data_IF_924121197137
#
_entry.id   IF_924121197137
#
_cell.length_a   1.000
_cell.length_b   1.000
_cell.length_c   1.000
_cell.angle_alpha   90.00
_cell.angle_beta   90.00
_cell.angle_gamma   90.00
#
_symmetry.space_group_name_H-M   'P 1'
#
loop_
_entity.id
_entity.type
_entity.pdbx_description
1 polymer ?
#
# COMPACT_ATOMS: atom_id res chain seq x y z
N UNK A 1 46.62 25.08 -22.67
CA UNK A 1 45.70 25.85 -21.66
C UNK A 1 44.28 25.92 -22.04
N UNK A 2 43.45 24.97 -22.34
CA UNK A 2 42.40 24.83 -22.85
C UNK A 2 40.89 24.91 -22.43
N UNK A 3 41.14 24.39 -21.40
CA UNK A 3 39.97 24.20 -20.46
C UNK A 3 39.63 25.19 -19.53
N UNK A 4 40.01 26.23 -18.97
CA UNK A 4 39.80 27.62 -18.22
C UNK A 4 39.12 28.11 -19.18
N UNK A 5 38.71 28.76 -20.69
CA UNK A 5 38.82 29.31 -21.58
C UNK A 5 36.97 28.43 -21.92
N UNK A 6 36.81 27.03 -22.13
CA UNK A 6 35.12 26.72 -21.96
C UNK A 6 34.28 26.90 -20.60
N UNK A 7 35.30 26.58 -19.53
CA UNK A 7 34.29 26.52 -18.47
C UNK A 7 34.24 28.03 -18.35
N UNK A 8 34.72 29.19 -18.89
CA UNK A 8 34.29 30.75 -18.94
C UNK A 8 33.28 30.96 -19.89
N UNK A 9 32.82 30.28 -21.29
CA UNK A 9 32.28 29.77 -22.15
C UNK A 9 30.69 29.57 -21.58
N UNK A 10 30.72 28.93 -20.35
CA UNK A 10 30.12 28.08 -19.84
C UNK A 10 28.89 28.61 -19.12
N UNK A 11 30.12 29.68 -18.38
CA UNK A 11 29.56 30.83 -17.47
C UNK A 11 28.70 32.54 -18.14
N UNK A 12 29.10 32.34 -19.29
CA UNK A 12 27.87 33.25 -20.23
C UNK A 12 26.81 32.97 -20.44
N UNK A 13 26.57 31.34 -21.13
CA UNK A 13 25.27 31.00 -21.47
C UNK A 13 24.43 30.41 -20.39
N UNK A 14 24.90 30.26 -18.87
CA UNK A 14 24.26 29.46 -17.90
C UNK A 14 22.95 30.51 -17.26
N UNK A 15 22.40 31.81 -17.45
CA UNK A 15 21.56 32.80 -16.96
C UNK A 15 20.30 32.40 -17.61
N UNK A 16 19.94 31.45 -18.81
CA UNK A 16 18.52 31.49 -19.33
C UNK A 16 18.58 29.94 -19.52
N UNK A 17 19.43 28.92 -19.65
CA UNK A 17 19.37 27.82 -19.85
C UNK A 17 19.68 26.70 -18.25
N UNK A 18 19.75 27.28 -17.60
CA UNK A 18 20.01 26.89 -15.92
C UNK A 18 18.74 27.23 -15.48
N UNK A 19 17.68 28.41 -15.47
CA UNK A 19 16.28 28.52 -15.41
C UNK A 19 15.14 27.38 -15.81
N UNK A 20 15.72 27.05 -17.20
CA UNK A 20 15.05 26.18 -18.09
C UNK A 20 15.01 24.37 -16.98
N UNK A 21 16.43 24.00 -16.68
CA UNK A 21 16.95 22.70 -16.14
C UNK A 21 16.30 22.84 -15.00
N UNK A 22 15.56 24.26 -13.34
CA UNK A 22 15.19 24.02 -12.70
C UNK A 22 13.28 24.07 -12.85
N UNK A 23 12.92 24.61 -13.74
CA UNK A 23 11.65 24.72 -14.44
C UNK A 23 10.98 23.04 -14.77
N UNK A 24 11.88 22.59 -15.75
CA UNK A 24 11.94 21.13 -16.23
C UNK A 24 12.10 20.30 -14.53
N UNK A 25 13.37 20.08 -14.15
CA UNK A 25 13.11 19.63 -12.50
C UNK A 25 11.89 19.64 -11.93
N UNK A 26 11.51 20.57 -11.81
CA UNK A 26 10.27 21.17 -10.89
C UNK A 26 8.89 20.36 -11.24
N UNK A 27 8.95 20.28 -13.04
CA UNK A 27 7.37 20.16 -13.73
C UNK A 27 7.92 18.50 -13.25
N UNK A 28 8.95 17.91 -13.83
CA UNK A 28 8.97 16.32 -13.72
C UNK A 28 8.65 16.05 -12.50
N UNK A 29 9.10 16.82 -11.36
CA UNK A 29 8.60 15.90 -9.76
C UNK A 29 6.66 16.34 -9.90
N UNK A 30 6.35 17.08 -10.17
CA UNK A 30 5.24 17.33 -9.92
C UNK A 30 4.19 16.00 -11.46
N UNK A 31 4.96 16.25 -12.13
CA UNK A 31 4.45 14.94 -13.45
C UNK A 31 4.50 13.83 -12.45
N UNK A 32 5.52 13.41 -11.83
CA UNK A 32 5.95 12.16 -10.87
C UNK A 32 4.69 12.06 -9.63
N UNK A 33 4.42 13.27 -8.88
CA UNK A 33 3.27 13.37 -7.88
C UNK A 33 1.74 13.27 -8.62
N UNK A 34 2.00 13.71 -9.73
CA UNK A 34 0.26 13.12 -10.45
C UNK A 34 0.32 11.69 -11.23
N UNK A 35 1.30 11.05 -11.54
CA UNK A 35 1.13 9.76 -12.19
C UNK A 35 0.83 8.95 -10.44
N UNK A 36 2.31 8.85 -9.26
CA UNK A 36 1.24 8.65 -7.89
C UNK A 36 0.12 8.25 -7.95
N UNK A 37 -0.81 9.54 -7.96
CA UNK A 37 -2.34 9.92 -7.29
C UNK A 37 -2.80 9.69 -8.55
N UNK A 38 -2.64 8.95 -10.04
CA UNK A 38 -3.28 8.38 -10.87
C UNK A 38 -3.59 6.74 -10.46
N UNK A 39 -2.13 6.00 -9.59
CA UNK A 39 -1.81 4.90 -9.15
C UNK A 39 -2.64 4.91 -8.11
N UNK A 40 -2.96 5.97 -7.15
CA UNK A 40 -3.99 5.61 -5.79
C UNK A 40 -5.13 6.02 -6.34
N UNK A 41 -5.31 6.50 -6.97
CA UNK A 41 -7.03 6.13 -8.18
C UNK A 41 -7.28 4.43 -8.21
N UNK A 42 -6.32 4.43 -9.00
CA UNK A 42 -6.53 3.01 -9.74
C UNK A 42 -6.48 2.23 -8.53
N UNK A 43 -5.88 1.94 -7.50
CA UNK A 43 -6.21 1.02 -6.19
C UNK A 43 -7.39 0.86 -5.46
N UNK A 44 -7.74 2.58 -5.56
CA UNK A 44 -9.11 2.66 -4.73
C UNK A 44 -10.25 2.15 -5.54
N UNK A 45 -10.30 2.50 -6.78
CA UNK A 45 -11.47 1.73 -7.77
C UNK A 45 -11.21 0.34 -7.50
N UNK A 46 -10.15 -0.37 -8.23
CA UNK A 46 -10.14 -1.86 -7.66
C UNK A 46 -10.95 -2.02 -6.43
N UNK A 47 -10.49 -1.79 -5.01
CA UNK A 47 -11.38 -1.82 -3.61
C UNK A 47 -12.38 -1.61 -4.08
N UNK A 48 -12.95 -0.58 -4.79
CA UNK A 48 -14.51 -0.06 -4.32
C UNK A 48 -15.27 -1.68 -5.74
N UNK A 49 -14.66 -1.78 -6.59
CA UNK A 49 -15.18 -3.11 -7.60
C UNK A 49 -15.31 -4.32 -7.22
N UNK A 50 -14.43 -4.67 -5.94
CA UNK A 50 -14.47 -6.07 -5.26
C UNK A 50 -15.49 -5.82 -4.04
N UNK A 51 -15.43 -4.74 -3.05
CA UNK A 51 -16.07 -4.56 -2.49
C UNK A 51 -17.95 -4.71 -3.11
N UNK A 52 -18.15 -3.93 -3.97
CA UNK A 52 -19.55 -4.02 -4.76
C UNK A 52 -19.51 -5.62 -5.35
N UNK A 53 -19.00 -6.28 -5.84
CA UNK A 53 -18.71 -7.76 -5.81
C UNK A 53 -18.96 -8.66 -4.39
N UNK A 54 -18.17 -8.43 -3.37
CA UNK A 54 -18.12 -8.68 -2.20
C UNK A 54 -20.33 -8.44 -1.28
N UNK A 55 -20.57 -7.54 -2.15
CA UNK A 55 -21.81 -7.10 -1.40
C UNK A 55 -22.84 -8.19 -2.40
N UNK A 56 -22.60 -8.77 -3.43
CA UNK A 56 -23.56 -9.56 -4.27
C UNK A 56 -23.68 -8.87 -5.36
N UNK A 57 -23.20 -7.60 -6.39
CA UNK A 57 -23.23 -6.84 -7.37
C UNK A 57 -22.69 -7.54 -8.22
N UNK A 58 -23.26 -7.35 -9.36
CA UNK A 58 -22.40 -8.33 -10.44
C UNK A 58 -21.65 -7.45 -11.09
N UNK A 59 -20.23 -7.92 -11.59
CA UNK A 59 -19.05 -7.34 -11.66
C UNK A 59 -18.80 -7.73 -13.13
N UNK A 60 -18.40 -7.01 -14.31
CA UNK A 60 -17.65 -7.49 -15.05
C UNK A 60 -16.21 -8.14 -14.69
N UNK A 61 -15.81 -8.07 -13.89
CA UNK A 61 -14.50 -8.01 -12.88
C UNK A 61 -14.22 -9.55 -12.42
N UNK A 62 -15.65 -10.42 -12.52
CA UNK A 62 -16.39 -11.18 -11.39
C UNK A 62 -14.82 -12.29 -11.21
N UNK A 63 -13.90 -12.60 -12.52
CA UNK A 63 -13.06 -13.45 -12.36
C UNK A 63 -12.12 -13.03 -11.49
N UNK A 64 -11.42 -11.34 -12.02
CA UNK A 64 -10.21 -10.86 -10.60
C UNK A 64 -10.81 -10.67 -9.40
N UNK A 65 -12.13 -10.58 -9.27
CA UNK A 65 -12.56 -10.41 -7.89
C UNK A 65 -12.53 -11.90 -7.37
N UNK A 66 -12.80 -12.82 -8.16
CA UNK A 66 -12.55 -14.33 -7.44
C UNK A 66 -11.18 -14.90 -7.15
N UNK A 67 -10.07 -14.27 -8.01
CA UNK A 67 -9.02 -14.30 -7.79
C UNK A 67 -8.31 -13.89 -6.22
N UNK A 68 -9.27 -12.40 -6.15
CA UNK A 68 -8.89 -11.88 -5.17
C UNK A 68 -9.21 -12.86 -3.68
N UNK A 69 -10.41 -13.28 -4.00
CA UNK A 69 -11.20 -13.94 -2.93
C UNK A 69 -10.54 -15.57 -2.57
N UNK A 70 -9.80 -16.20 -3.37
CA UNK A 70 -9.03 -17.38 -3.30
C UNK A 70 -7.88 -16.80 -2.59
N UNK A 71 -7.15 -15.58 -2.69
CA UNK A 71 -5.76 -15.29 -2.08
C UNK A 71 -6.40 -15.12 -0.71
N UNK A 72 -7.60 -14.33 -0.50
CA UNK A 72 -7.89 -14.07 0.96
C UNK A 72 -8.43 -14.94 1.36
N UNK A 73 -9.20 -16.16 0.99
CA UNK A 73 -9.04 -17.33 1.75
C UNK A 73 -7.54 -17.75 2.02
N UNK A 74 -6.61 -17.92 1.37
CA UNK A 74 -5.54 -18.57 1.50
C UNK A 74 -5.00 -17.91 2.85
N UNK A 75 -5.00 -16.69 2.74
CA UNK A 75 -4.51 -15.97 3.57
C UNK A 75 -5.29 -16.08 4.86
N UNK A 76 -6.34 -16.24 5.37
CA UNK A 76 -6.79 -16.88 6.33
C UNK A 76 -6.44 -18.13 7.08
N UNK A 77 -5.90 -18.69 5.93
CA UNK A 77 -5.80 -20.43 6.16
C UNK A 77 -4.16 -20.32 6.86
N UNK A 78 -3.37 -19.80 6.08
CA UNK A 78 -1.74 -19.36 6.97
C UNK A 78 -2.47 -18.36 7.99
N UNK A 79 -3.01 -17.91 8.31
CA UNK A 79 -3.21 -16.81 9.22
C UNK A 79 -3.73 -17.98 10.46
N UNK A 80 -4.61 -18.77 10.31
CA UNK A 80 -4.65 -19.56 11.45
C UNK A 80 -3.94 -20.38 11.94
N UNK A 81 -3.13 -21.22 10.77
CA UNK A 81 -2.21 -22.13 11.10
C UNK A 81 -0.79 -21.39 12.20
N UNK A 82 -1.00 -20.31 11.38
CA UNK A 82 0.32 -19.45 12.56
C UNK A 82 -0.38 -19.36 13.73
N UNK A 83 -1.52 -18.85 14.10
CA UNK A 83 -2.26 -19.00 15.94
C UNK A 83 -1.95 -19.82 16.45
N UNK A 84 -2.20 -21.53 15.25
CA UNK A 84 -2.07 -22.72 16.26
C UNK A 84 -1.06 -23.04 16.31
N UNK A 85 0.11 -22.59 15.61
CA UNK A 85 1.83 -22.63 15.83
C UNK A 85 2.22 -21.76 17.01
N UNK A 86 1.24 -20.93 16.99
CA UNK A 86 2.19 -19.83 18.49
C UNK A 86 0.82 -20.32 19.72
N UNK A 87 -0.10 -21.60 19.54
CA UNK A 87 -0.75 -21.62 20.57
C UNK A 87 -1.75 -20.21 20.84
N UNK A 88 -2.18 -19.37 20.06
CA UNK A 88 -2.93 -18.45 20.24
C UNK A 88 -4.09 -18.62 19.75
N UNK A 89 -5.04 -17.65 19.89
CA UNK A 89 -6.35 -16.93 19.67
C UNK A 89 -6.56 -15.68 19.43
N UNK A 90 -7.18 -15.32 18.71
CA UNK A 90 -7.66 -13.50 18.74
C UNK A 90 -8.92 -13.86 19.88
N UNK A 91 -9.06 -12.65 20.92
CA UNK A 91 -9.88 -12.21 21.49
C UNK A 91 -11.14 -11.92 20.84
N UNK A 92 -12.17 -12.46 20.89
CA UNK A 92 -13.54 -11.96 20.51
C UNK A 92 -13.93 -10.74 20.70
N UNK A 93 -13.73 -10.30 21.49
CA UNK A 93 -13.92 -9.16 22.05
C UNK A 93 -13.32 -7.60 21.81
N UNK A 94 -11.76 -8.05 21.53
CA UNK A 94 -10.77 -6.81 20.95
C UNK A 94 -10.09 -7.48 19.70
N UNK A 95 -10.10 -8.56 19.13
CA UNK A 95 -9.16 -8.93 17.96
C UNK A 95 -7.61 -9.36 18.26
N UNK A 96 -7.49 -8.95 19.71
CA UNK A 96 -5.90 -9.25 19.84
C UNK A 96 -5.45 -10.69 20.17
N UNK A 97 -4.29 -11.08 19.90
CA UNK A 97 -4.06 -12.32 19.99
C UNK A 97 -3.11 -12.89 21.36
N UNK A 98 -3.94 -13.60 21.58
CA UNK A 98 -4.03 -13.30 23.17
C UNK A 98 -3.46 -15.47 23.34
N UNK A 99 -2.03 -16.09 23.92
CA UNK A 99 -2.33 -17.29 24.16
C UNK A 99 -3.37 -17.93 24.49
N UNK A 100 -3.20 -19.41 24.09
CA UNK A 100 -4.60 -20.06 24.65
C UNK A 100 -4.77 -20.50 26.60
N UNK A 101 -3.54 -20.31 26.81
CA UNK A 101 -3.22 -20.30 28.12
C UNK A 101 -4.21 -19.57 29.33
N UNK A 102 -4.29 -18.31 28.37
CA UNK A 102 -5.03 -16.89 28.99
C UNK A 102 -6.66 -17.04 29.08
N UNK A 103 -7.16 -17.39 30.55
CA UNK A 103 -8.63 -17.22 30.96
C UNK A 103 -9.15 -15.42 30.72
N UNK A 104 -8.18 -14.99 30.34
CA UNK A 104 -8.45 -13.05 30.22
C UNK A 104 -7.97 -12.60 29.62
N UNK A 105 -8.31 -12.07 28.11
CA UNK A 105 -7.41 -10.54 27.45
C UNK A 105 -6.68 -9.52 28.52
N UNK A 106 -5.97 -9.97 27.87
CA UNK A 106 -4.48 -8.79 28.62
C UNK A 106 -4.92 -7.38 28.05
N UNK A 107 -5.60 -7.28 27.32
CA UNK A 107 -5.65 -5.76 26.56
C UNK A 107 -7.00 -5.32 27.19
N UNK A 108 -8.11 -6.25 27.09
CA UNK A 108 -9.46 -5.38 27.36
C UNK A 108 -9.77 -6.22 28.26
N UNK A 109 -9.65 -7.30 29.17
CA UNK A 109 -10.10 -8.16 30.41
C UNK A 109 -11.10 -8.86 29.52
N UNK A 110 -11.22 -8.85 28.72
CA UNK A 110 -12.32 -10.13 28.01
C UNK A 110 -12.22 -11.40 28.66
N UNK A 111 -13.56 -11.95 29.09
CA UNK A 111 -13.00 -13.51 29.03
C UNK A 111 -12.84 -14.40 27.55
N UNK A 112 -11.96 -15.32 27.99
CA UNK A 112 -11.68 -15.77 26.57
C UNK A 112 -11.99 -16.83 27.14
N UNK A 113 -13.04 -17.19 26.05
CA UNK A 113 -13.36 -18.54 26.83
C UNK A 113 -13.29 -19.70 27.73
N UNK A 114 -14.29 -19.89 28.60
CA UNK A 114 -13.30 -21.70 29.36
C UNK A 114 -12.95 -22.62 29.03
#
# INVERSE_FOLDING_TARGET
MSFLDDVKKFGKNLTDKGKDIVEITKLNSQISTEKETIKGIYLKIGEQVYQEFKNGTESPYAELCGQIAEIETKIQELSDKVLELKNALKCPSCGTEVTKENAFCPKCGAKLGE
#
